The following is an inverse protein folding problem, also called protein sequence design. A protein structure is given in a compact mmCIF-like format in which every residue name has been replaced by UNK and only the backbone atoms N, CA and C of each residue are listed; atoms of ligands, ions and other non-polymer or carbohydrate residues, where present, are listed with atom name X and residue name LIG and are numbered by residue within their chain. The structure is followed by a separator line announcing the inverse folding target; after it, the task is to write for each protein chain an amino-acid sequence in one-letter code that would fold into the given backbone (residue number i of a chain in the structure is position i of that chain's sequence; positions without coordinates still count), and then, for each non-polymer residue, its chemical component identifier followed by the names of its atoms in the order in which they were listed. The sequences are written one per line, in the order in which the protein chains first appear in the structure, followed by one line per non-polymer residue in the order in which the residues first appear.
data_IF_714725775342
#
_entry.id   IF_714725775342
#
_cell.length_a   1.000
_cell.length_b   1.000
_cell.length_c   1.000
_cell.angle_alpha   90.00
_cell.angle_beta   90.00
_cell.angle_gamma   90.00
#
_symmetry.space_group_name_H-M   'P 1'
#
loop_
_entity.id
_entity.type
_entity.pdbx_description
1 polymer ?
#
# COMPACT_ATOMS: atom_id res chain seq x y z
N UNK A 1 33.12 -56.86 8.50
CA UNK A 1 32.99 -55.86 8.87
C UNK A 1 31.99 -55.62 8.58
N UNK A 2 30.82 -56.65 8.38
CA UNK A 2 29.77 -56.18 7.33
C UNK A 2 28.28 -55.61 8.67
N UNK A 3 28.12 -55.95 9.99
CA UNK A 3 27.18 -55.97 10.56
C UNK A 3 26.74 -54.73 10.93
N UNK A 4 27.56 -54.15 11.45
CA UNK A 4 27.57 -52.62 11.90
C UNK A 4 27.00 -51.46 10.87
N UNK A 5 27.21 -51.70 9.53
CA UNK A 5 26.81 -50.44 8.28
C UNK A 5 25.10 -50.89 8.27
N UNK A 6 25.01 -52.05 8.35
CA UNK A 6 23.03 -52.48 8.14
C UNK A 6 22.48 -51.70 9.13
N UNK A 7 22.84 -51.97 10.25
CA UNK A 7 22.00 -51.33 11.59
C UNK A 7 21.94 -49.91 11.07
N UNK A 8 22.69 -48.88 10.97
CA UNK A 8 22.39 -47.48 10.54
C UNK A 8 21.82 -46.92 9.68
N UNK A 9 21.42 -47.78 8.15
CA UNK A 9 20.14 -47.90 7.60
C UNK A 9 19.16 -47.65 7.57
N UNK A 10 18.73 -48.78 8.27
CA UNK A 10 17.51 -48.88 9.21
C UNK A 10 17.08 -47.91 10.23
N UNK A 11 17.78 -46.81 10.35
CA UNK A 11 17.77 -46.00 11.43
C UNK A 11 16.90 -44.87 10.83
N UNK A 12 17.22 -44.01 9.98
CA UNK A 12 17.65 -42.90 9.45
C UNK A 12 16.34 -43.04 7.94
N UNK A 13 15.31 -43.80 7.69
CA UNK A 13 14.52 -44.43 7.39
C UNK A 13 13.19 -43.49 7.97
N UNK A 14 13.05 -43.93 9.22
CA UNK A 14 12.17 -44.33 10.18
C UNK A 14 12.50 -42.47 10.58
N UNK A 15 12.92 -41.46 10.55
CA UNK A 15 13.04 -40.17 11.21
C UNK A 15 11.81 -39.25 10.03
N UNK A 16 11.61 -39.84 8.92
CA UNK A 16 10.84 -39.40 7.50
C UNK A 16 9.72 -39.80 7.42
N UNK A 17 9.00 -40.36 8.11
CA UNK A 17 7.31 -40.71 7.91
C UNK A 17 6.88 -40.08 9.12
N UNK A 18 7.00 -39.43 10.26
CA UNK A 18 6.47 -39.22 11.23
C UNK A 18 6.19 -37.41 10.92
N UNK A 19 6.13 -36.76 10.16
CA UNK A 19 5.84 -35.45 10.38
C UNK A 19 5.01 -35.28 9.32
N UNK A 20 4.70 -36.37 9.04
CA UNK A 20 3.50 -36.33 7.29
C UNK A 20 2.12 -36.61 7.97
N UNK A 21 1.90 -37.10 9.04
CA UNK A 21 0.70 -38.15 9.95
C UNK A 21 0.14 -36.95 10.61
N UNK A 22 0.23 -35.45 10.96
CA UNK A 22 0.09 -34.49 11.87
C UNK A 22 -0.92 -33.70 10.84
N UNK A 23 -1.14 -34.24 9.90
CA UNK A 23 -2.23 -32.85 9.07
C UNK A 23 -3.68 -33.39 8.68
N UNK A 24 -3.74 -34.36 8.89
CA UNK A 24 -5.19 -35.03 8.77
C UNK A 24 -6.17 -35.72 9.61
N UNK A 25 -7.02 -35.04 10.84
CA UNK A 25 -7.82 -35.03 11.32
C UNK A 25 -7.86 -33.86 12.25
N UNK A 26 -9.32 -32.73 12.23
CA UNK A 26 -9.95 -32.23 12.80
C UNK A 26 -11.21 -31.81 12.16
N UNK A 27 -11.73 -33.03 11.79
CA UNK A 27 -13.01 -32.31 11.16
C UNK A 27 -14.32 -33.65 12.07
N UNK A 28 -14.75 -33.13 12.40
CA UNK A 28 -16.20 -33.58 13.57
C UNK A 28 -16.83 -32.67 14.33
N UNK A 29 -18.11 -31.82 14.37
CA UNK A 29 -19.15 -31.57 14.97
C UNK A 29 -19.09 -30.68 15.95
N UNK A 30 -19.16 -29.27 15.76
CA UNK A 30 -20.11 -28.48 16.76
C UNK A 30 -21.52 -28.16 15.82
N UNK A 31 -22.83 -28.38 16.09
CA UNK A 31 -23.91 -27.89 15.38
C UNK A 31 -24.87 -27.77 16.57
N UNK A 32 -24.51 -26.59 17.59
CA UNK A 32 -26.15 -26.18 18.09
C UNK A 32 -26.29 -24.59 18.49
N UNK A 33 -27.30 -24.15 18.63
CA UNK A 33 -28.11 -24.63 17.81
C UNK A 33 -29.13 -23.26 17.68
N UNK A 34 -29.45 -22.48 16.91
CA UNK A 34 -30.03 -20.92 16.65
C UNK A 34 -31.05 -20.80 15.91
N UNK A 35 -32.19 -21.81 15.65
CA UNK A 35 -33.40 -21.72 15.38
C UNK A 35 -34.50 -21.15 16.21
N UNK A 36 -35.85 -20.44 15.99
CA UNK A 36 -37.17 -20.58 16.22
C UNK A 36 -36.94 -19.01 17.48
N UNK A 37 -37.08 -18.18 17.43
CA UNK A 37 -38.53 -17.68 17.43
C UNK A 37 -39.36 -16.50 16.62
N UNK A 38 -40.43 -16.98 15.45
CA UNK A 38 -40.96 -15.97 14.94
C UNK A 38 -42.70 -16.17 14.97
N UNK A 39 -43.49 -15.32 14.95
CA UNK A 39 -44.78 -14.79 15.69
C UNK A 39 -45.05 -14.67 16.68
N UNK A 40 -45.78 -13.66 17.13
CA UNK A 40 -47.27 -13.01 16.70
C UNK A 40 -47.34 -11.93 17.40
N UNK A 41 -47.46 -10.58 15.90
CA UNK A 41 -48.84 -9.68 15.74
C UNK A 41 -49.45 -9.13 16.76
N UNK A 42 -49.70 -7.28 17.01
CA UNK A 42 -50.70 -7.04 16.26
C UNK A 42 -50.35 -5.83 15.87
N UNK A 43 -51.24 -5.12 14.94
CA UNK A 43 -51.86 -3.96 14.34
C UNK A 43 -51.05 -2.46 14.41
N UNK A 44 -50.86 -2.04 13.25
CA UNK A 44 -50.85 -0.63 12.94
C UNK A 44 -51.18 -0.49 11.18
N UNK A 45 -52.48 0.00 10.77
CA UNK A 45 -52.61 0.28 8.95
C UNK A 45 -52.95 1.73 9.09
N UNK A 46 -52.60 2.03 8.37
CA UNK A 46 -52.53 3.35 7.31
C UNK A 46 -52.32 3.46 6.31
N UNK A 47 -52.65 3.95 4.77
CA UNK A 47 -52.39 3.67 3.71
C UNK A 47 -51.79 5.00 3.51
N UNK A 48 -51.30 5.02 2.10
CA UNK A 48 -51.69 5.45 0.54
C UNK A 48 -50.96 5.46 -0.59
N UNK A 49 -51.08 5.08 -1.50
CA UNK A 49 -50.53 4.52 -2.37
C UNK A 49 -49.48 5.81 -3.11
N UNK A 50 -48.94 5.09 -3.87
CA UNK A 50 -48.12 5.95 -5.38
C UNK A 50 -46.76 5.05 -6.44
N UNK A 51 -47.47 4.18 -7.24
CA UNK A 51 -46.35 3.64 -8.36
C UNK A 51 -45.44 4.60 -8.94
N UNK A 52 -44.64 4.01 -9.54
CA UNK A 52 -43.40 4.79 -10.66
C UNK A 52 -42.35 4.78 -9.95
N UNK A 53 -41.76 3.75 -10.34
CA UNK A 53 -40.84 3.69 -11.88
C UNK A 53 -39.78 4.33 -11.94
N UNK A 54 -38.59 3.82 -12.53
CA UNK A 54 -37.79 3.95 -13.53
C UNK A 54 -36.28 4.04 -12.05
N UNK A 55 -35.09 3.28 -12.93
CA UNK A 55 -33.96 2.84 -12.08
C UNK A 55 -33.53 3.75 -11.81
N UNK A 56 -32.07 3.67 -10.87
CA UNK A 56 -31.16 4.94 -10.71
C UNK A 56 -30.11 3.74 -10.89
N UNK A 57 -29.46 3.73 -11.90
CA UNK A 57 -28.09 3.51 -12.67
C UNK A 57 -27.32 3.97 -11.45
N UNK A 58 -26.25 2.73 -10.98
CA UNK A 58 -24.85 3.35 -10.52
C UNK A 58 -24.32 4.23 -10.64
N UNK A 59 -24.49 5.60 -10.05
CA UNK A 59 -23.26 6.32 -10.31
C UNK A 59 -21.69 6.18 -10.37
N UNK A 60 -21.33 5.86 -11.24
CA UNK A 60 -20.10 5.64 -11.55
C UNK A 60 -18.86 6.96 -10.98
N UNK A 61 -17.91 7.10 -9.95
CA UNK A 61 -17.37 7.96 -9.90
C UNK A 61 -16.63 7.91 -11.39
N UNK A 62 -16.75 8.93 -11.52
CA UNK A 62 -16.21 10.11 -13.24
C UNK A 62 -14.44 10.28 -12.35
N UNK A 63 -13.51 9.47 -12.97
CA UNK A 63 -12.29 9.31 -13.12
C UNK A 63 -12.12 10.86 -13.55
N UNK A 64 -12.37 12.19 -13.11
CA UNK A 64 -12.08 13.30 -13.73
C UNK A 64 -10.10 13.91 -12.81
N UNK A 65 -9.42 13.08 -13.28
CA UNK A 65 -8.26 14.13 -12.85
C UNK A 65 -7.30 14.16 -14.35
N UNK A 66 -8.79 14.48 -15.46
CA UNK A 66 -8.01 14.78 -17.03
C UNK A 66 -8.31 16.38 -16.83
N UNK A 67 -7.04 16.92 -16.74
CA UNK A 67 -7.46 18.55 -17.15
C UNK A 67 -7.87 19.22 -16.33
N UNK A 68 -6.89 20.02 -15.16
CA UNK A 68 -7.12 21.56 -15.08
C UNK A 68 -6.73 21.79 -13.99
N UNK A 69 -7.16 21.21 -12.95
CA UNK A 69 -7.43 21.89 -11.76
C UNK A 69 -7.01 20.82 -10.29
N UNK A 70 -6.49 20.39 -9.62
CA UNK A 70 -6.56 19.48 -8.50
C UNK A 70 -6.97 19.77 -7.06
N UNK A 71 -7.93 19.62 -6.41
CA UNK A 71 -8.32 19.04 -4.75
C UNK A 71 -7.71 18.80 -4.18
N UNK A 72 -7.43 19.70 -2.60
CA UNK A 72 -6.38 18.72 -1.36
C UNK A 72 -7.47 19.16 -0.72
N UNK A 73 -8.72 19.01 -0.11
CA UNK A 73 -9.80 18.95 0.64
C UNK A 73 -8.92 18.72 2.45
N UNK A 74 -9.08 19.29 2.95
CA UNK A 74 -8.54 19.04 4.52
C UNK A 74 -9.30 17.91 4.91
N UNK A 75 -8.71 16.87 5.45
CA UNK A 75 -9.19 15.75 6.17
C UNK A 75 -9.27 15.86 7.77
N UNK A 76 -9.99 15.33 8.07
CA UNK A 76 -10.68 15.37 9.64
C UNK A 76 -9.29 14.64 10.29
N UNK A 77 -8.38 14.35 9.98
CA UNK A 77 -6.93 14.04 11.10
C UNK A 77 -6.38 15.34 10.74
N UNK A 78 -5.60 15.93 12.11
CA UNK A 78 -4.49 16.51 11.90
C UNK A 78 -3.22 16.45 11.28
N UNK A 79 -2.49 17.24 10.54
CA UNK A 79 -1.33 17.00 9.78
C UNK A 79 -0.11 15.93 10.71
N UNK A 80 0.71 15.19 10.60
CA UNK A 80 1.56 14.72 11.01
C UNK A 80 2.20 15.71 11.18
N UNK A 81 3.19 16.52 10.37
CA UNK A 81 3.30 17.82 10.35
C UNK A 81 3.04 19.14 9.80
N UNK A 82 3.25 20.34 10.55
CA UNK A 82 2.65 21.37 9.72
C UNK A 82 2.94 21.91 8.38
N UNK A 83 2.14 21.77 7.39
CA UNK A 83 2.55 21.78 5.80
C UNK A 83 1.23 22.64 5.28
N UNK A 84 1.30 23.14 4.11
CA UNK A 84 0.06 24.11 3.24
C UNK A 84 -0.24 23.01 2.55
N UNK A 85 -1.41 22.77 2.19
CA UNK A 85 -1.60 22.13 1.11
C UNK A 85 -0.57 22.70 -0.05
N UNK A 86 -0.88 22.06 -1.32
CA UNK A 86 -0.73 22.17 -2.72
C UNK A 86 -1.10 23.55 -3.10
N UNK A 87 -0.67 24.11 -4.25
CA UNK A 87 -1.67 25.06 -5.36
C UNK A 87 -2.42 24.02 -5.59
N UNK A 88 -3.69 24.15 -6.40
CA UNK A 88 -4.78 23.48 -7.13
C UNK A 88 -4.29 23.44 -8.64
N UNK A 89 -3.30 23.83 -9.33
CA UNK A 89 -3.44 23.69 -10.21
C UNK A 89 -1.35 23.34 -10.71
N UNK A 90 -1.18 22.22 -11.42
CA UNK A 90 -0.19 21.24 -11.69
C UNK A 90 1.08 21.89 -12.26
N UNK A 91 1.66 23.08 -11.89
CA UNK A 91 3.36 23.39 -12.79
C UNK A 91 3.86 22.87 -13.83
N UNK A 92 4.12 21.35 -13.31
CA UNK A 92 5.19 20.22 -13.23
C UNK A 92 4.38 19.76 -14.77
N UNK A 93 5.27 19.28 -15.70
CA UNK A 93 4.64 18.45 -17.31
C UNK A 93 5.67 17.79 -17.84
N UNK A 94 5.18 16.42 -18.25
CA UNK A 94 6.16 15.55 -18.31
C UNK A 94 6.98 14.95 -17.48
N UNK A 95 7.91 14.16 -17.68
CA UNK A 95 9.14 13.74 -16.89
C UNK A 95 9.78 14.80 -16.00
N UNK A 96 9.59 14.21 -14.36
CA UNK A 96 10.28 14.92 -13.57
C UNK A 96 11.45 14.30 -12.70
N UNK A 97 12.51 14.57 -12.54
CA UNK A 97 13.82 14.39 -11.54
C UNK A 97 13.68 14.31 -10.13
N UNK A 98 13.32 13.36 -9.70
CA UNK A 98 13.68 13.55 -7.91
C UNK A 98 14.58 12.73 -7.24
N UNK A 99 15.05 13.14 -6.19
CA UNK A 99 15.73 11.76 -5.53
C UNK A 99 15.45 12.15 -4.04
N UNK A 100 15.07 10.93 -3.36
CA UNK A 100 14.59 10.77 -2.08
C UNK A 100 15.81 10.10 -1.25
N UNK A 101 16.51 10.88 -0.64
CA UNK A 101 17.98 10.71 0.17
C UNK A 101 17.15 10.41 1.47
N UNK A 102 18.15 8.74 1.07
CA UNK A 102 17.81 7.88 2.70
C UNK A 102 19.63 7.58 3.27
N UNK A 103 19.08 7.03 4.36
CA UNK A 103 19.90 6.41 5.90
C UNK A 103 20.55 5.39 4.55
N UNK A 104 19.89 4.51 3.60
CA UNK A 104 20.25 3.46 2.86
C UNK A 104 20.98 3.84 1.49
N UNK A 105 21.36 5.35 1.10
CA UNK A 105 21.47 5.71 -0.01
C UNK A 105 20.65 6.82 -0.38
N UNK A 106 20.86 7.39 -1.74
CA UNK A 106 20.13 8.02 -2.50
C UNK A 106 19.19 7.39 -3.48
N UNK A 107 17.48 7.55 -3.33
CA UNK A 107 16.82 6.87 -3.99
C UNK A 107 16.73 8.02 -5.50
N UNK A 108 17.15 7.63 -6.89
CA UNK A 108 16.96 8.22 -8.19
C UNK A 108 15.47 8.00 -8.54
N UNK A 109 14.83 8.92 -8.88
CA UNK A 109 13.06 8.44 -8.80
C UNK A 109 12.73 9.60 -9.71
N UNK A 110 12.31 8.75 -11.69
CA UNK A 110 11.29 9.78 -12.24
C UNK A 110 10.23 9.88 -12.04
N UNK A 111 9.47 11.08 -11.88
CA UNK A 111 7.97 11.57 -11.39
C UNK A 111 7.14 11.34 -13.02
N UNK A 112 6.01 10.56 -12.98
CA UNK A 112 5.38 11.18 -14.46
C UNK A 112 4.02 12.20 -14.11
N UNK A 113 4.44 13.81 -14.33
CA UNK A 113 3.27 14.61 -14.14
C UNK A 113 2.48 14.82 -15.35
N UNK A 114 2.29 13.64 -16.42
CA UNK A 114 1.29 13.45 -17.41
C UNK A 114 0.43 12.76 -16.94
N UNK A 115 0.96 11.66 -16.40
CA UNK A 115 0.09 10.25 -16.24
C UNK A 115 -0.47 11.34 -14.61
N UNK A 116 -0.33 11.63 -13.50
CA UNK A 116 -0.25 11.53 -11.96
C UNK A 116 -0.25 12.85 -12.00
N UNK A 117 -0.58 14.30 -12.84
CA UNK A 117 -0.16 15.47 -12.22
C UNK A 117 -0.69 15.78 -10.55
N UNK A 118 -2.02 15.85 -10.06
CA UNK A 118 -1.93 15.93 -8.84
C UNK A 118 -1.57 15.95 -7.62
N UNK A 119 -0.94 14.01 -7.86
CA UNK A 119 0.29 13.75 -6.82
C UNK A 119 1.74 14.13 -6.92
N UNK A 120 1.92 14.11 -8.10
CA UNK A 120 3.18 14.62 -8.50
C UNK A 120 3.16 16.12 -8.11
N UNK A 121 2.32 17.61 -8.31
CA UNK A 121 1.94 18.32 -7.54
C UNK A 121 2.19 18.29 -5.77
N UNK A 122 1.14 17.54 -5.27
CA UNK A 122 1.47 17.21 -3.73
C UNK A 122 3.02 16.67 -3.37
N UNK A 123 3.50 15.66 -4.03
CA UNK A 123 4.58 14.80 -3.45
C UNK A 123 5.66 15.92 -3.67
N UNK A 124 5.42 16.84 -4.57
CA UNK A 124 6.55 18.18 -5.07
C UNK A 124 6.66 19.43 -3.72
N UNK A 125 5.24 19.60 -3.55
CA UNK A 125 4.72 20.86 -2.85
C UNK A 125 5.47 20.10 -1.48
N UNK A 126 5.25 19.18 -0.91
CA UNK A 126 5.25 18.60 0.32
C UNK A 126 7.23 18.15 0.55
N UNK A 127 7.57 18.01 -0.73
CA UNK A 127 9.21 17.64 -0.71
C UNK A 127 9.78 19.11 -0.55
N UNK A 128 9.28 20.46 -0.85
CA UNK A 128 9.58 21.34 -0.71
C UNK A 128 9.54 22.19 0.59
N UNK A 129 8.50 21.66 0.92
CA UNK A 129 8.14 21.98 2.30
C UNK A 129 8.90 21.16 3.34
N UNK A 130 9.67 19.92 3.60
CA UNK A 130 10.97 19.06 4.20
C UNK A 130 9.55 18.54 4.98
N UNK A 131 8.54 18.43 4.15
CA UNK A 131 7.52 17.11 5.23
C UNK A 131 8.09 15.81 5.46
N UNK A 132 8.90 15.09 4.03
CA UNK A 132 9.70 13.84 4.31
C UNK A 132 10.89 13.91 5.03
N UNK A 133 11.49 15.20 5.51
CA UNK A 133 12.80 15.10 5.90
C UNK A 133 12.67 14.29 7.66
N UNK A 134 13.52 13.38 7.78
CA UNK A 134 13.44 12.82 9.25
C UNK A 134 12.52 11.84 9.36
N UNK A 135 11.57 11.74 8.65
CA UNK A 135 10.63 10.03 8.36
C UNK A 135 11.34 8.93 7.98
N UNK A 136 10.52 7.75 8.87
CA UNK A 136 10.82 6.03 8.47
C UNK A 136 10.31 5.78 7.56
N UNK A 137 10.47 4.98 6.54
CA UNK A 137 9.77 3.91 5.92
C UNK A 137 9.59 2.87 7.03
N UNK A 138 7.91 3.18 7.49
CA UNK A 138 8.24 2.46 8.68
C UNK A 138 7.04 0.51 8.26
N UNK A 139 7.28 0.62 7.01
CA UNK A 139 6.59 -0.65 6.55
C UNK A 139 7.64 -1.59 5.58
N UNK A 140 7.90 -2.34 5.44
CA UNK A 140 8.20 -3.76 4.81
C UNK A 140 7.64 -4.66 4.48
N UNK A 141 7.16 -5.33 3.36
CA UNK A 141 6.86 -6.26 2.71
C UNK A 141 7.51 -7.72 1.35
N UNK A 142 7.96 -8.91 2.35
CA UNK A 142 8.99 -9.65 2.05
C UNK A 142 8.61 -11.00 1.37
N UNK A 143 7.21 -11.06 1.56
CA UNK A 143 6.42 -12.14 0.92
C UNK A 143 4.65 -11.53 0.21
N UNK A 144 4.55 -11.74 -0.49
CA UNK A 144 3.43 -11.82 -1.20
C UNK A 144 3.77 -11.03 -2.36
N UNK A 145 3.67 -9.45 -1.51
CA UNK A 145 3.91 -8.37 -2.36
C UNK A 145 5.36 -8.15 -1.57
N UNK A 146 5.69 -7.14 -2.71
CA UNK A 146 7.44 -6.42 -2.35
C UNK A 146 7.55 -5.29 -2.31
N UNK A 147 7.36 -4.62 -0.92
CA UNK A 147 7.15 -3.02 -1.11
C UNK A 147 7.91 -2.21 0.31
N UNK A 148 8.60 -1.29 -0.20
CA UNK A 148 9.07 -0.61 0.98
C UNK A 148 8.00 0.76 0.80
N UNK A 149 7.59 0.83 2.02
CA UNK A 149 6.22 2.39 2.34
C UNK A 149 7.37 3.34 3.42
N UNK A 150 7.05 4.34 2.60
CA UNK A 150 6.93 5.69 3.21
C UNK A 150 6.25 6.53 3.75
N UNK A 151 6.89 7.73 3.90
CA UNK A 151 6.03 8.70 3.37
C UNK A 151 5.26 9.54 4.97
N UNK A 152 4.97 8.40 6.01
CA UNK A 152 4.48 9.12 7.53
C UNK A 152 5.38 9.32 8.62
N UNK A 153 5.47 10.60 9.25
CA UNK A 153 6.44 11.52 9.58
C UNK A 153 6.19 10.95 10.80
N UNK A 154 4.65 10.09 11.44
CA UNK A 154 4.50 9.40 12.85
C UNK A 154 5.22 8.37 13.10
N UNK A 155 5.38 8.19 11.64
CA UNK A 155 6.19 6.24 11.49
C UNK A 155 5.33 5.41 11.77
N UNK A 156 4.36 5.46 11.82
CA UNK A 156 2.54 4.88 12.46
C UNK A 156 2.06 3.76 11.44
N UNK A 157 1.97 4.26 10.59
CA UNK A 157 1.51 3.93 8.72
C UNK A 157 0.25 4.39 9.17
N UNK A 158 -0.20 4.87 10.07
CA UNK A 158 -1.23 5.41 9.96
C UNK A 158 -1.52 7.44 9.94
N UNK A 159 0.20 7.94 9.75
CA UNK A 159 -0.34 9.59 9.67
C UNK A 159 -0.46 10.00 8.44
N UNK A 160 -0.75 11.41 7.90
CA UNK A 160 -0.50 12.28 6.83
C UNK A 160 -0.64 13.69 7.12
N UNK A 161 -0.85 14.08 5.80
CA UNK A 161 -0.24 15.89 5.54
C UNK A 161 -1.65 16.63 6.15
N UNK A 162 -2.29 15.77 6.51
CA UNK A 162 -3.90 17.03 7.55
C UNK A 162 -4.77 17.39 5.65
N UNK A 163 -4.53 16.82 4.50
CA UNK A 163 -4.88 16.61 3.72
C UNK A 163 -5.12 15.26 2.73
N UNK A 164 -6.30 14.87 1.92
CA UNK A 164 -6.55 14.24 0.95
C UNK A 164 -6.77 14.47 -0.79
N UNK A 165 -6.42 13.45 -1.42
CA UNK A 165 -6.97 14.01 -2.62
C UNK A 165 -7.29 12.91 -3.66
N UNK A 166 -7.63 13.06 -4.91
CA UNK A 166 -8.24 12.07 -5.72
C UNK A 166 -7.43 10.91 -5.91
N UNK A 167 -7.87 9.42 -6.55
CA UNK A 167 -6.71 9.04 -7.01
C UNK A 167 -6.91 9.09 -8.55
N UNK A 168 -5.39 8.72 -9.52
CA UNK A 168 -5.11 9.26 -10.88
C UNK A 168 -4.91 7.59 -11.42
N UNK A 169 -6.00 6.91 -11.56
CA UNK A 169 -6.34 5.58 -12.21
C UNK A 169 -6.96 5.53 -13.41
N UNK A 170 -6.30 4.52 -14.41
CA UNK A 170 -7.03 4.14 -15.47
C UNK A 170 -7.30 2.86 -15.93
N UNK A 171 -7.00 1.90 -14.56
CA UNK A 171 -7.00 0.63 -14.88
C UNK A 171 -6.20 -0.04 -15.33
N UNK A 172 -5.12 0.50 -15.95
CA UNK A 172 -4.01 -0.61 -16.30
C UNK A 172 -2.88 -0.65 -15.16
N UNK A 173 -3.04 0.03 -14.20
CA UNK A 173 -1.52 0.12 -13.61
C UNK A 173 -1.25 -1.30 -13.29
N UNK A 174 -0.22 -1.82 -13.57
CA UNK A 174 0.81 -2.82 -13.11
C UNK A 174 2.06 -2.33 -12.54
N UNK A 175 2.45 -2.83 -11.53
CA UNK A 175 3.20 -2.81 -10.27
C UNK A 175 4.89 -3.55 -10.70
N UNK A 176 5.31 -3.55 -11.43
CA UNK A 176 6.74 -4.32 -11.57
C UNK A 176 7.56 -3.38 -10.90
N UNK A 177 8.67 -4.08 -10.85
CA UNK A 177 10.25 -3.97 -10.08
C UNK A 177 10.47 -2.28 -10.00
N UNK A 178 10.47 -1.60 -9.37
CA UNK A 178 11.11 -0.11 -9.37
C UNK A 178 9.91 0.99 -9.63
N UNK A 179 8.38 0.53 -9.42
CA UNK A 179 7.13 1.28 -9.68
C UNK A 179 7.50 1.85 -8.29
N UNK A 180 7.36 3.20 -8.58
CA UNK A 180 7.02 4.71 -7.18
C UNK A 180 4.87 4.80 -7.17
N UNK A 181 4.46 3.89 -6.10
CA UNK A 181 2.73 4.74 -6.16
C UNK A 181 2.15 4.94 -5.01
N UNK A 182 1.33 5.44 -4.50
CA UNK A 182 0.55 6.25 -3.78
C UNK A 182 0.24 5.16 -2.31
N UNK A 183 0.36 5.02 -1.33
CA UNK A 183 -0.77 4.48 -0.44
C UNK A 183 -1.61 5.50 0.14
N UNK A 184 -2.75 4.37 0.06
CA UNK A 184 -4.40 5.10 0.78
C UNK A 184 -4.92 3.97 0.72
N UNK A 185 -6.06 4.71 2.24
CA UNK A 185 -6.75 4.13 3.06
C UNK A 185 -8.16 3.61 2.06
N UNK A 186 -8.44 3.21 0.89
CA UNK A 186 -9.05 3.34 0.30
C UNK A 186 -9.45 4.20 -1.11
N UNK A 187 -10.43 4.57 -1.92
CA UNK A 187 -10.34 5.02 -3.03
C UNK A 187 -10.61 6.30 -2.40
N UNK A 188 -9.82 7.52 -3.68
CA UNK A 188 -9.55 9.39 -3.34
C UNK A 188 -9.12 9.43 -1.96
N UNK A 189 -8.40 8.67 -1.11
CA UNK A 189 -7.35 8.82 -0.05
C UNK A 189 -5.79 8.92 -0.15
N UNK A 190 -5.48 9.22 -1.02
CA UNK A 190 -4.08 9.73 -1.34
C UNK A 190 -3.66 10.65 -0.53
N UNK A 191 -2.87 10.61 0.53
CA UNK A 191 -2.10 11.48 1.25
C UNK A 191 -0.62 11.85 0.84
N UNK A 192 -0.02 11.44 1.93
CA UNK A 192 1.68 11.63 2.14
C UNK A 192 2.42 10.09 1.52
N UNK A 193 1.68 9.35 2.24
CA UNK A 193 2.44 7.89 1.89
C UNK A 193 2.22 7.39 1.07
N UNK A 194 3.97 6.97 0.42
CA UNK A 194 3.68 6.17 -1.30
C UNK A 194 4.83 4.97 -0.42
N UNK A 195 4.88 3.79 -1.54
CA UNK A 195 5.33 2.79 -1.63
C UNK A 195 6.64 2.53 -2.53
N UNK A 196 7.33 1.85 -2.74
CA UNK A 196 7.99 1.56 -4.09
C UNK A 196 8.34 0.10 -3.83
N UNK A 197 8.02 -0.69 -5.44
CA UNK A 197 8.19 -1.67 -5.49
C UNK A 197 9.39 -2.28 -5.62
N UNK A 198 10.12 -3.13 -5.18
CA UNK A 198 11.54 -3.51 -5.42
C UNK A 198 12.04 -4.72 -6.00
N UNK A 199 10.70 -5.80 -5.99
CA UNK A 199 10.16 -7.08 -6.71
C UNK A 199 9.07 -7.13 -7.16
N UNK A 200 9.17 -7.70 -8.54
CA UNK A 200 7.61 -8.28 -9.46
C UNK A 200 6.64 -8.25 -8.06
N UNK A 201 5.65 -7.42 -8.41
CA UNK A 201 4.24 -7.45 -7.16
C UNK A 201 2.74 -7.79 -7.99
N UNK A 202 2.14 -8.63 -7.58
CA UNK A 202 0.68 -8.69 -7.98
C UNK A 202 -0.06 -8.06 -6.63
N UNK A 203 -0.70 -6.36 -7.37
CA UNK A 203 -1.33 -5.44 -6.65
C UNK A 203 -2.39 -5.37 -7.56
N UNK A 204 -3.68 -5.20 -7.24
CA UNK A 204 -5.17 -4.51 -7.62
C UNK A 204 -4.67 -2.91 -8.10
N UNK A 205 -4.90 -2.98 -9.28
CA UNK A 205 -4.45 -1.20 -9.67
C UNK A 205 -5.44 0.01 -9.08
N UNK A 206 -5.60 0.10 -7.79
CA UNK A 206 -6.55 0.62 -7.26
C UNK A 206 -5.22 1.90 -6.16
N UNK A 207 -3.85 1.86 -6.76
CA UNK A 207 -2.60 2.70 -6.46
C UNK A 207 -2.06 3.30 -7.30
N UNK A 208 -2.50 4.97 -7.41
CA UNK A 208 -2.03 5.69 -8.11
C UNK A 208 -0.67 5.38 -8.24
N UNK A 209 0.40 5.25 -9.41
CA UNK A 209 1.25 5.33 -9.96
C UNK A 209 1.63 6.51 -10.74
N UNK A 210 2.89 6.73 -9.97
CA UNK A 210 3.10 8.31 -10.17
C UNK A 210 4.83 8.65 -10.12
N UNK A 211 5.30 7.56 -10.51
CA UNK A 211 6.88 7.42 -10.78
C UNK A 211 7.74 6.17 -10.75
N UNK A 212 8.74 6.17 -11.08
CA UNK A 212 9.81 5.31 -11.30
C UNK A 212 11.25 5.33 -10.98
N UNK A 213 11.39 4.31 -10.27
CA UNK A 213 13.11 4.16 -9.72
C UNK A 213 14.06 3.55 -10.75
N UNK A 214 15.24 4.27 -10.64
CA UNK A 214 16.37 3.48 -11.66
C UNK A 214 16.79 1.94 -11.23
N UNK A 215 17.47 1.27 -12.18
CA UNK A 215 17.66 -0.27 -11.63
C UNK A 215 18.47 -0.41 -10.57
N UNK A 216 19.72 0.77 -9.99
CA UNK A 216 20.17 0.98 -8.86
C UNK A 216 19.76 1.18 -7.58
N UNK A 217 18.40 1.96 -7.35
CA UNK A 217 18.04 2.38 -6.81
C UNK A 217 16.93 1.29 -6.56
N UNK A 218 16.19 0.65 -7.28
CA UNK A 218 15.40 -0.32 -7.13
C UNK A 218 16.26 -1.64 -6.21
N UNK A 219 17.35 -1.78 -7.17
CA UNK A 219 18.59 -2.43 -6.38
C UNK A 219 18.66 -2.06 -5.32
N UNK A 220 19.08 -1.15 -4.32
CA UNK A 220 19.17 -0.59 -3.06
C UNK A 220 18.28 -1.13 -2.47
N UNK A 221 17.15 -0.58 -2.87
CA UNK A 221 15.76 -1.43 -2.38
C UNK A 221 15.44 -2.69 -2.02
N UNK A 222 16.00 -3.40 -2.70
CA UNK A 222 16.13 -4.71 -2.59
C UNK A 222 17.18 -5.47 -1.75
N UNK A 223 18.55 -5.09 -1.41
CA UNK A 223 19.53 -5.58 -0.95
C UNK A 223 19.05 -4.97 0.74
N UNK A 224 18.29 -4.21 0.31
CA UNK A 224 17.54 -4.03 1.99
C UNK A 224 16.62 -4.40 2.41
N UNK A 225 15.60 -4.99 0.95
CA UNK A 225 14.69 -6.09 1.49
C UNK A 225 14.91 -7.37 2.24
N UNK A 226 16.19 -7.62 1.42
CA UNK A 226 16.97 -8.87 1.88
C UNK A 226 17.45 -8.91 3.63
N UNK A 227 17.40 -8.12 4.06
CA UNK A 227 17.80 -8.16 5.33
C UNK A 227 16.19 -8.19 6.40
N UNK A 228 15.15 -8.46 5.72
CA UNK A 228 13.94 -8.74 6.27
C UNK A 228 13.20 -7.42 7.53
N UNK A 229 12.36 -8.11 7.69
CA UNK A 229 11.29 -7.11 8.81
C UNK A 229 12.46 -7.58 10.26
N UNK A 230 11.87 -6.15 11.01
CA UNK A 230 12.40 -6.36 12.40
C UNK A 230 11.98 -7.63 13.57
N UNK A 231 10.88 -7.80 13.35
CA UNK A 231 10.41 -9.40 13.46
C UNK A 231 10.89 -10.50 13.25
N UNK A 232 11.63 -10.25 11.65
CA UNK A 232 11.27 -11.74 10.52
C UNK A 232 10.11 -12.07 10.30
N UNK A 233 9.00 -11.40 10.49
CA UNK A 233 7.78 -11.50 9.41
C UNK A 233 7.71 -11.44 8.51
N UNK A 234 7.11 -11.73 7.34
CA UNK A 234 7.08 -11.21 6.03
C UNK A 234 6.27 -10.04 5.87
N UNK A 235 5.81 -9.22 7.18
CA UNK A 235 5.41 -7.89 7.00
C UNK A 235 6.12 -7.47 8.25
N UNK A 236 6.34 -5.90 8.19
CA UNK A 236 6.36 -5.39 9.51
C UNK A 236 7.53 -4.58 9.12
N UNK A 237 8.04 -3.21 10.19
CA UNK A 237 8.98 -2.62 10.13
C UNK A 237 10.26 -2.93 9.65
N UNK A 238 11.26 -2.42 8.44
CA UNK A 238 12.56 -2.63 8.40
C UNK A 238 13.43 -3.22 9.30
N UNK A 239 14.47 -4.07 9.17
CA UNK A 239 15.22 -4.82 10.30
C UNK A 239 16.57 -3.57 10.11
N UNK A 240 16.75 -3.57 9.07
CA UNK A 240 17.66 -1.90 8.62
C UNK A 240 16.97 -0.89 8.81
N UNK A 241 16.62 0.06 9.98
CA UNK A 241 16.26 1.30 9.55
C UNK A 241 16.21 1.97 8.16
N UNK A 242 15.23 2.21 7.88
CA UNK A 242 15.34 3.46 6.34
C UNK A 242 14.88 4.58 7.03
N UNK A 243 15.61 5.93 7.07
CA UNK A 243 15.24 7.05 7.28
C UNK A 243 15.15 8.32 5.82
N UNK A 244 14.17 8.31 5.60
CA UNK A 244 13.97 9.39 4.46
C UNK A 244 15.07 11.16 4.94
N UNK A 245 15.99 11.40 4.64
CA UNK A 245 16.95 12.73 5.30
C UNK A 245 16.48 13.79 4.39
N UNK A 246 16.07 13.44 2.98
CA UNK A 246 15.90 14.61 2.34
C UNK A 246 15.15 14.19 1.22
N UNK A 247 14.06 15.21 0.76
CA UNK A 247 13.81 14.78 -0.65
C UNK A 247 14.11 16.05 -1.79
N UNK A 248 14.63 16.04 -2.78
CA UNK A 248 14.27 16.80 -3.69
C UNK A 248 14.15 16.44 -5.03
N UNK A 249 13.46 17.55 -5.88
CA UNK A 249 12.68 17.71 -7.19
C UNK A 249 13.42 18.46 -8.05
N UNK A 250 13.66 18.42 -9.28
CA UNK A 250 14.34 19.34 -10.19
C UNK A 250 12.96 20.55 -10.51
N UNK A 251 13.20 21.27 -10.75
CA UNK A 251 12.23 22.74 -11.32
C UNK A 251 11.48 22.58 -12.68
#
# INVERSE_FOLDING_TARGET
MDHLAQSRSHALTRHSDESTRRSKSALLLTLAAFAVLAFLLLSGCGSSDSEGDSGESSEGSDSSAAAGTCSYPADSQSGAKEVDAPEEKPQAKGSVDATVATSAGELAVTLDADRAPCTVNSFRSLAAQKYFDDTECHRLTTEGIFVLQCGDPTGTGSGGPGYSFADELDGSETYPAGTLAMANSGPDTNGSQFFVVYDDSSLPPDYTVFGQLDEKSTKTVADLAAKGTDSGAGDGAPKAKVTITEVTTAD
#
